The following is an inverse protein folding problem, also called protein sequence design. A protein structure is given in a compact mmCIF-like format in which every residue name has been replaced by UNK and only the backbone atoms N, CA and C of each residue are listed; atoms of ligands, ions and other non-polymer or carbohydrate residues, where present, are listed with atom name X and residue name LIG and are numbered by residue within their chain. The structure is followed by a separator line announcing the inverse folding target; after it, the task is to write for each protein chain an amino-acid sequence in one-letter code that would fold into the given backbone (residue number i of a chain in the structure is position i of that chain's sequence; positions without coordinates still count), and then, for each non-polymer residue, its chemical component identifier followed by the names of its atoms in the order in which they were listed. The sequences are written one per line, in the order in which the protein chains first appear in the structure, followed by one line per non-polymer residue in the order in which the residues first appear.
data_IF_756936443912
#
_entry.id   IF_756936443912
#
_cell.length_a   1.000
_cell.length_b   1.000
_cell.length_c   1.000
_cell.angle_alpha   90.00
_cell.angle_beta   90.00
_cell.angle_gamma   90.00
#
_symmetry.space_group_name_H-M   'P 1'
#
loop_
_entity.id
_entity.type
_entity.pdbx_description
1 polymer ?
#
# COMPACT_ATOMS: atom_id res chain seq x y z
N UNK A 1 -7.73 5.68 -12.40
CA UNK A 1 -8.08 4.37 -11.42
C UNK A 1 -7.49 5.94 -10.05
N UNK A 2 -7.93 5.65 -8.96
CA UNK A 2 -7.46 6.65 -7.90
C UNK A 2 -6.45 5.40 -7.16
N UNK A 3 -5.35 5.80 -6.23
CA UNK A 3 -4.28 4.94 -6.10
C UNK A 3 -4.80 4.08 -4.73
N UNK A 4 -5.51 4.78 -3.55
CA UNK A 4 -6.81 4.34 -2.62
C UNK A 4 -6.93 2.87 -3.23
N UNK A 5 -7.69 3.50 -4.69
CA UNK A 5 -8.65 2.23 -4.95
C UNK A 5 -7.78 0.82 -5.26
N UNK A 6 -6.07 0.98 -5.82
CA UNK A 6 -5.62 0.00 -6.22
C UNK A 6 -5.47 -0.36 -4.80
N UNK A 7 -5.07 0.11 -4.10
CA UNK A 7 -4.53 -0.28 -3.08
C UNK A 7 -5.95 -1.32 -1.98
N UNK A 8 -7.00 -0.42 -1.82
CA UNK A 8 -8.23 -1.54 -1.40
C UNK A 8 -8.07 -3.01 -2.48
N UNK A 9 -8.05 -3.11 -3.57
CA UNK A 9 -8.37 -3.98 -4.20
C UNK A 9 -7.37 -5.06 -3.90
N UNK A 10 -6.11 -4.47 -4.13
CA UNK A 10 -4.92 -5.38 -3.73
C UNK A 10 -4.94 -5.73 -2.60
N UNK A 11 -5.25 -5.46 -1.33
CA UNK A 11 -5.68 -5.66 0.34
C UNK A 11 -6.73 -6.73 0.07
N UNK A 12 -8.02 -6.34 -0.79
CA UNK A 12 -9.23 -7.03 -1.17
C UNK A 12 -9.11 -8.68 -1.34
N UNK A 13 -7.75 -8.66 -1.88
CA UNK A 13 -8.06 -10.04 -2.67
C UNK A 13 -7.08 -11.03 -1.56
N UNK A 14 -6.24 -10.64 -0.65
CA UNK A 14 -5.36 -11.01 0.16
C UNK A 14 -5.99 -11.38 1.49
N UNK A 15 -7.02 -10.11 1.80
CA UNK A 15 -7.72 -9.97 3.14
C UNK A 15 -9.38 -9.70 3.05
N UNK A 16 -10.03 -9.78 4.19
CA UNK A 16 -11.37 -9.94 4.36
C UNK A 16 -11.70 -7.86 4.32
N UNK A 17 -12.48 -7.67 3.80
CA UNK A 17 -12.42 -6.25 3.19
C UNK A 17 -11.89 -4.80 4.70
N UNK A 18 -12.57 -6.15 6.21
CA UNK A 18 -12.44 -5.44 7.14
C UNK A 18 -11.02 -5.02 8.04
N UNK A 19 -10.50 -6.43 7.64
CA UNK A 19 -9.01 -6.57 7.45
C UNK A 19 -8.48 -5.53 6.69
N UNK A 20 -8.08 -4.85 5.72
CA UNK A 20 -7.76 -4.37 4.72
C UNK A 20 -8.06 -2.89 4.83
N UNK A 21 -9.06 -2.73 5.30
CA UNK A 21 -9.42 -1.31 5.47
C UNK A 21 -8.37 -1.33 7.41
N UNK A 22 -8.58 -2.00 8.25
CA UNK A 22 -7.53 -1.79 9.38
C UNK A 22 -6.19 -1.58 8.53
N UNK A 23 -5.87 -2.52 7.92
CA UNK A 23 -4.12 -2.72 7.22
C UNK A 23 -3.87 -1.44 7.00
N UNK A 24 -4.74 -0.59 6.16
CA UNK A 24 -4.72 1.52 5.45
C UNK A 24 -4.75 1.64 6.71
N UNK A 25 -5.35 1.95 7.49
CA UNK A 25 -5.85 3.28 8.45
C UNK A 25 -4.37 2.56 9.54
N UNK A 26 -3.75 1.46 9.64
CA UNK A 26 -2.51 1.41 10.59
C UNK A 26 -1.38 1.93 10.15
N UNK A 27 -1.39 1.72 8.53
CA UNK A 27 0.33 1.49 8.35
C UNK A 27 -0.05 3.18 7.83
N UNK A 28 -1.37 3.47 7.14
CA UNK A 28 -1.58 5.14 7.18
C UNK A 28 -0.66 6.35 8.10
N UNK A 29 -0.95 5.38 9.40
CA UNK A 29 -0.52 6.27 10.64
C UNK A 29 0.69 6.18 10.57
N UNK A 30 1.24 4.80 10.73
CA UNK A 30 2.79 4.82 10.65
C UNK A 30 3.56 6.03 9.77
N UNK A 31 3.12 5.69 8.94
CA UNK A 31 3.73 6.30 7.80
C UNK A 31 3.86 8.07 7.65
N UNK A 32 2.72 8.20 8.83
CA UNK A 32 2.40 9.67 8.80
C UNK A 32 1.51 10.42 7.79
N UNK A 33 0.55 9.91 6.79
CA UNK A 33 -0.29 10.25 5.66
C UNK A 33 -1.76 10.45 5.85
N UNK A 34 -2.15 10.69 5.98
CA UNK A 34 -3.80 10.57 5.93
C UNK A 34 -4.38 10.08 4.19
N UNK A 35 -3.72 9.90 3.25
CA UNK A 35 -4.42 9.07 2.12
C UNK A 35 -2.81 9.18 1.48
N UNK A 36 -3.45 8.38 0.30
CA UNK A 36 -2.40 8.10 -0.50
C UNK A 36 -2.87 8.54 -2.23
N UNK A 37 -2.34 9.81 -2.21
CA UNK A 37 -2.65 10.80 -3.19
C UNK A 37 -1.69 10.97 -4.50
N UNK A 38 -0.17 10.15 -4.38
CA UNK A 38 0.73 10.06 -5.41
C UNK A 38 1.17 9.19 -5.41
N UNK A 39 1.92 8.51 -6.08
CA UNK A 39 2.94 7.26 -6.60
C UNK A 39 3.73 7.23 -5.33
N UNK A 40 4.81 8.63 -4.66
CA UNK A 40 5.78 8.38 -3.89
C UNK A 40 4.84 8.14 -2.43
N UNK A 41 3.41 8.75 -2.25
CA UNK A 41 3.02 7.70 -0.98
C UNK A 41 2.94 6.40 -0.95
N UNK A 42 2.50 5.77 -2.41
CA UNK A 42 1.86 4.27 -2.53
C UNK A 42 3.12 3.32 -2.43
N UNK A 43 4.51 4.25 -2.71
CA UNK A 43 5.81 3.53 -2.61
C UNK A 43 5.99 3.73 -1.38
N UNK A 44 5.72 4.65 -0.31
CA UNK A 44 6.12 4.66 1.15
C UNK A 44 5.16 3.65 1.69
N UNK A 45 3.44 3.54 1.61
CA UNK A 45 2.83 2.63 2.04
C UNK A 45 3.42 1.50 1.72
N UNK A 46 3.53 0.64 0.16
CA UNK A 46 4.32 -0.38 -0.32
C UNK A 46 5.53 -0.90 1.04
N UNK A 47 6.09 0.24 1.11
CA UNK A 47 7.71 -0.25 1.69
C UNK A 47 7.34 -0.40 2.95
N UNK A 48 6.18 0.51 3.70
CA UNK A 48 6.50 -0.16 5.56
C UNK A 48 5.60 -1.24 5.16
N UNK A 49 4.98 -2.06 4.39
CA UNK A 49 4.30 -3.38 4.38
C UNK A 49 5.34 -4.82 4.21
N UNK A 50 6.35 -4.41 3.54
CA UNK A 50 7.63 -5.25 3.39
C UNK A 50 8.10 -5.50 4.48
N UNK A 51 8.26 -4.36 5.67
CA UNK A 51 8.69 -4.70 6.60
C UNK A 51 7.78 -6.04 7.23
N UNK A 52 6.71 -6.42 6.99
CA UNK A 52 5.89 -7.28 7.86
C UNK A 52 5.72 -8.52 6.97
N UNK A 53 5.98 -10.36 7.49
CA UNK A 53 6.28 -11.69 6.90
C UNK A 53 4.73 -12.37 6.27
N UNK A 54 5.62 -12.78 5.54
CA UNK A 54 4.00 -13.39 4.76
C UNK A 54 3.56 -12.86 3.94
N UNK A 55 2.12 -13.23 4.02
CA UNK A 55 1.44 -12.80 2.54
C UNK A 55 1.01 -10.35 2.45
N UNK A 56 1.60 -10.43 3.72
CA UNK A 56 1.48 -8.74 4.04
C UNK A 56 2.37 -8.25 3.44
N UNK A 57 4.06 -8.69 3.52
CA UNK A 57 4.91 -8.51 2.85
C UNK A 57 5.52 -8.60 1.47
N UNK A 58 4.27 -9.62 0.79
CA UNK A 58 4.43 -9.86 -1.01
C UNK A 58 3.34 -8.58 -1.18
N UNK A 59 2.13 -8.35 -0.58
CA UNK A 59 1.33 -7.40 -1.03
C UNK A 59 2.14 -6.29 -1.37
N UNK A 60 2.70 -5.82 -0.37
CA UNK A 60 3.46 -4.38 0.02
C UNK A 60 4.88 -4.40 -1.25
N UNK A 61 5.10 -5.66 -1.57
CA UNK A 61 6.26 -5.92 -2.53
C UNK A 61 5.69 -5.24 -4.16
N UNK A 62 4.29 -5.93 -4.64
CA UNK A 62 3.39 -5.58 -5.17
C UNK A 62 2.98 -4.19 -5.35
N UNK A 63 2.47 -3.81 -4.52
CA UNK A 63 2.48 -2.01 -4.64
C UNK A 63 3.63 -1.24 -4.80
N UNK A 64 5.01 -1.72 -4.18
CA UNK A 64 5.99 -0.85 -4.49
C UNK A 64 6.16 -1.41 -6.26
N UNK A 65 5.85 -2.32 -6.78
CA UNK A 65 6.31 -2.42 -8.37
C UNK A 65 5.11 -1.15 -8.91
N UNK A 66 3.91 -1.55 -8.52
CA UNK A 66 3.11 -0.38 -9.02
C UNK A 66 3.46 1.05 -8.94
N UNK A 67 3.55 1.34 -7.96
CA UNK A 67 4.14 2.76 -7.71
C UNK A 67 5.29 3.18 -8.45
N UNK A 68 5.90 2.60 -8.63
CA UNK A 68 7.14 2.87 -10.13
C UNK A 68 6.39 3.12 -11.36
N UNK A 69 5.65 2.07 -11.74
CA UNK A 69 5.08 1.89 -13.10
C UNK A 69 3.90 3.22 -13.21
N UNK A 70 3.62 3.93 -12.02
CA UNK A 70 2.76 4.68 -11.89
C UNK A 70 3.60 6.28 -11.67
N UNK A 71 4.91 5.71 -11.80
CA UNK A 71 5.98 7.21 -12.11
C UNK A 71 6.43 7.14 -10.13
N UNK A 72 6.67 7.23 -9.46
CA UNK A 72 7.35 6.95 -8.20
C UNK A 72 8.83 7.66 -8.33
N UNK A 73 9.30 8.58 -7.99
CA UNK A 73 10.51 9.32 -8.02
C UNK A 73 11.30 8.93 -7.71
N UNK A 74 10.95 8.05 -6.02
CA UNK A 74 11.77 7.05 -5.08
C UNK A 74 12.05 6.01 -5.08
N UNK A 75 13.22 5.33 -4.58
CA UNK A 75 13.65 4.52 -4.85
C UNK A 75 13.09 3.45 -4.37
#
# INVERSE_FOLDING_TARGET
MQLMDLVRDKLSRAFSGREAQRIIDETLEKIGLEAIRNPDDLLAFGTELTKHEGLLGVVGGSLRVQARVHGAAGD
#
